data_IF_685626300014
#
_entry.id   IF_685626300014
#
_cell.length_a   1.000
_cell.length_b   1.000
_cell.length_c   1.000
_cell.angle_alpha   90.00
_cell.angle_beta   90.00
_cell.angle_gamma   90.00
#
_symmetry.space_group_name_H-M   'P 1'
#
loop_
_entity.id
_entity.type
_entity.pdbx_description
1 polymer ?
#
# COMPACT_ATOMS: atom_id res chain seq x y z
N UNK A 1 -10.48 -26.77 13.83
CA UNK A 1 -9.81 -27.20 12.39
C UNK A 1 -9.05 -25.43 12.34
N UNK A 2 -7.74 -25.46 11.69
CA UNK A 2 -6.91 -24.76 11.67
C UNK A 2 -7.53 -24.36 10.44
N UNK A 3 -8.03 -23.06 10.23
CA UNK A 3 -7.48 -22.19 8.82
C UNK A 3 -6.41 -21.24 9.32
N UNK A 4 -5.50 -21.55 8.32
CA UNK A 4 -4.04 -20.84 8.17
C UNK A 4 -4.80 -19.96 6.69
N UNK A 5 -5.02 -18.68 7.33
CA UNK A 5 -5.43 -17.97 5.77
C UNK A 5 -3.65 -17.53 5.50
N UNK A 6 -3.30 -17.71 4.13
CA UNK A 6 -1.99 -18.08 3.62
C UNK A 6 -1.47 -16.54 3.34
N UNK A 7 -0.52 -16.17 2.86
CA UNK A 7 1.04 -17.32 3.00
C UNK A 7 2.02 -16.77 3.13
N UNK A 8 2.81 -17.55 4.14
CA UNK A 8 4.46 -17.45 4.28
C UNK A 8 4.76 -17.91 2.77
N UNK A 9 5.27 -17.18 1.90
CA UNK A 9 6.22 -17.49 0.74
C UNK A 9 7.64 -18.24 1.51
N UNK A 10 7.65 -19.30 1.79
CA UNK A 10 8.46 -20.34 2.35
C UNK A 10 9.30 -21.03 0.93
N UNK A 11 9.64 -20.16 0.03
CA UNK A 11 10.28 -20.54 -0.94
C UNK A 11 11.15 -20.10 -1.50
N UNK A 12 12.58 -20.77 -1.68
CA UNK A 12 14.17 -20.20 -1.78
C UNK A 12 14.07 -19.18 -3.27
N UNK A 13 13.43 -18.03 -3.07
CA UNK A 13 12.90 -17.32 -4.53
C UNK A 13 13.34 -15.67 -3.73
N UNK A 14 13.78 -15.54 -2.62
CA UNK A 14 13.82 -13.65 -2.26
C UNK A 14 15.12 -13.48 -2.44
N UNK A 15 15.79 -13.45 -3.92
CA UNK A 15 17.10 -12.28 -3.86
C UNK A 15 17.35 -11.48 -3.18
N UNK A 16 17.82 -10.96 -1.72
CA UNK A 16 18.14 -9.64 -1.28
C UNK A 16 16.90 -8.76 -0.81
N UNK A 17 15.66 -9.26 -0.40
CA UNK A 17 15.00 -7.86 0.34
C UNK A 17 14.93 -8.76 2.01
N UNK A 18 14.91 -7.28 2.53
CA UNK A 18 15.27 -6.95 4.21
C UNK A 18 14.33 -7.08 4.67
N UNK A 19 13.45 -6.42 4.50
CA UNK A 19 11.70 -5.84 4.96
C UNK A 19 10.67 -4.75 4.31
N UNK A 20 9.97 -4.32 4.28
CA UNK A 20 9.10 -3.53 3.59
C UNK A 20 7.94 -3.09 4.46
N UNK A 21 7.33 -1.68 4.04
CA UNK A 21 5.99 -1.21 4.51
C UNK A 21 5.22 -1.09 3.30
N UNK A 22 3.92 -1.20 4.05
CA UNK A 22 2.74 -1.00 3.01
C UNK A 22 1.82 -0.07 3.70
N UNK A 23 1.25 1.19 2.79
CA UNK A 23 0.70 2.17 2.98
C UNK A 23 -0.63 1.75 2.47
N UNK A 24 -1.71 1.23 2.62
CA UNK A 24 -3.46 1.50 1.86
C UNK A 24 -3.95 2.84 2.45
N UNK A 25 -3.87 4.27 1.40
CA UNK A 25 -4.62 5.24 1.83
C UNK A 25 -6.03 5.27 2.35
N UNK A 26 -6.54 5.52 3.41
CA UNK A 26 -8.01 5.59 3.66
C UNK A 26 -9.17 5.85 2.69
N UNK A 27 -8.77 6.88 1.85
CA UNK A 27 -9.31 6.84 0.33
C UNK A 27 -9.31 6.16 -0.44
N UNK A 28 -8.22 4.89 -0.22
CA UNK A 28 -8.40 4.12 -1.33
C UNK A 28 -9.44 3.76 -2.36
N UNK A 29 -9.84 3.34 -3.42
CA UNK A 29 -11.02 2.73 -4.31
C UNK A 29 -10.99 1.33 -3.88
N UNK A 30 -10.10 0.96 -4.30
CA UNK A 30 -9.48 -0.33 -4.01
C UNK A 30 -8.65 -0.94 -3.02
N UNK A 31 -9.04 -0.71 -1.59
CA UNK A 31 -8.81 -1.75 -0.35
C UNK A 31 -7.42 -2.76 -0.42
N UNK A 32 -7.71 -3.25 -1.83
CA UNK A 32 -6.91 -4.55 -1.92
C UNK A 32 -5.78 -4.63 -2.94
N UNK A 33 -6.11 -3.81 -3.65
CA UNK A 33 -5.38 -3.27 -4.39
C UNK A 33 -3.83 -1.67 -4.62
N UNK A 34 -5.42 -1.24 -3.71
CA UNK A 34 -4.72 0.40 -4.21
C UNK A 34 -3.58 0.04 -3.34
N UNK A 35 -2.30 0.81 -3.14
CA UNK A 35 -1.58 1.20 -2.01
C UNK A 35 0.15 1.60 -2.65
N UNK A 36 0.83 2.16 -1.57
CA UNK A 36 1.84 2.31 -2.07
C UNK A 36 2.74 1.67 -1.01
N UNK A 37 4.04 0.41 -1.30
CA UNK A 37 5.05 -0.11 -0.58
C UNK A 37 6.92 0.64 -1.26
N UNK A 38 7.39 -0.09 0.11
CA UNK A 38 8.72 0.43 0.38
C UNK A 38 8.99 -0.70 0.65
N UNK A 39 9.76 -1.23 -0.07
CA UNK A 39 11.19 -2.57 0.03
C UNK A 39 12.80 -2.10 0.46
N UNK A 40 13.02 -2.44 1.42
CA UNK A 40 14.21 -2.21 1.94
C UNK A 40 14.94 -3.36 1.25
N UNK A 41 15.84 -3.23 0.61
CA UNK A 41 16.65 -4.23 -0.25
C UNK A 41 18.24 -4.61 0.06
N UNK A 42 19.30 -5.69 0.25
CA UNK A 42 20.49 -5.72 0.58
C UNK A 42 21.31 -5.93 -0.20
N UNK A 43 22.24 -5.15 -0.80
CA UNK A 43 23.26 -5.06 -1.92
C UNK A 43 24.29 -6.09 -1.50
N UNK A 44 24.78 -6.79 -2.44
CA UNK A 44 25.85 -7.49 -2.19
C UNK A 44 27.44 -6.89 -1.63
N UNK A 45 26.88 -5.36 -2.28
CA UNK A 45 28.29 -4.56 -1.67
C UNK A 45 27.70 -3.54 -0.19
N UNK A 46 27.17 -3.88 0.69
CA UNK A 46 26.86 -3.23 1.42
C UNK A 46 25.92 -2.21 1.64
N UNK A 47 25.50 -0.99 0.54
CA UNK A 47 24.58 -0.42 0.14
C UNK A 47 23.24 -0.69 0.69
N UNK A 48 22.64 -0.40 0.92
CA UNK A 48 20.79 -0.22 1.01
C UNK A 48 20.34 0.53 0.14
N UNK A 49 19.30 -0.32 -0.73
CA UNK A 49 18.67 0.02 -1.68
C UNK A 49 17.28 -0.01 -1.28
N UNK A 50 16.26 0.37 -1.87
CA UNK A 50 15.22 1.20 -1.58
C UNK A 50 14.14 1.46 -2.49
N UNK A 51 13.11 0.02 -2.73
CA UNK A 51 12.08 -0.03 -3.42
C UNK A 51 10.96 0.83 -3.43
N UNK A 52 10.25 1.85 -3.81
CA UNK A 52 9.14 2.56 -3.76
C UNK A 52 8.08 2.33 -5.07
N UNK A 53 6.79 1.54 -4.60
CA UNK A 53 5.98 0.37 -5.75
C UNK A 53 4.84 1.27 -4.95
N UNK A 54 4.12 2.37 -6.14
CA UNK A 54 2.71 2.81 -6.34
C UNK A 54 1.82 2.20 -7.01
N UNK A 55 1.00 1.21 -6.64
CA UNK A 55 0.10 0.49 -7.30
C UNK A 55 -1.51 0.90 -7.02
N UNK A 56 -2.04 0.89 -8.02
CA UNK A 56 -3.44 1.38 -8.41
C UNK A 56 -4.30 0.65 -9.08
N UNK A 57 -5.60 0.21 -9.14
CA UNK A 57 -6.38 -0.42 -9.90
C UNK A 57 -7.20 0.61 -10.99
N UNK A 58 -6.57 0.64 -12.22
CA UNK A 58 -7.29 2.02 -13.33
C UNK A 58 -8.40 0.76 -14.02
N UNK A 59 -9.49 1.16 -13.59
CA UNK A 59 -10.29 -0.06 -14.49
C UNK A 59 -10.27 -1.52 -14.05
N UNK A 60 -10.00 -2.68 -15.30
CA UNK A 60 -9.61 -3.86 -15.05
C UNK A 60 -8.81 -3.56 -14.83
N UNK A 61 -7.48 -3.05 -15.12
CA UNK A 61 -5.97 -3.42 -14.95
C UNK A 61 -5.41 -2.62 -13.67
N UNK A 62 -4.42 -3.29 -13.45
CA UNK A 62 -3.84 -2.72 -12.14
C UNK A 62 -2.67 -2.22 -12.40
N UNK A 63 -2.30 -1.02 -12.57
CA UNK A 63 -0.90 0.06 -12.91
C UNK A 63 0.44 0.09 -11.36
N UNK A 64 1.28 0.03 -12.19
CA UNK A 64 2.33 -0.29 -10.90
C UNK A 64 3.60 0.89 -11.52
N UNK A 65 3.63 1.78 -10.90
CA UNK A 65 4.91 2.59 -10.99
C UNK A 65 5.57 2.24 -9.72
N UNK A 66 7.07 1.76 -10.38
CA UNK A 66 8.43 1.51 -8.89
C UNK A 66 9.70 2.20 -9.67
N UNK A 67 9.89 2.62 -8.26
CA UNK A 67 11.44 3.55 -8.26
C UNK A 67 11.67 2.99 -7.39
N UNK A 68 13.72 3.03 -8.18
CA UNK A 68 14.70 2.34 -7.04
C UNK A 68 15.55 3.57 -6.99
N UNK A 69 15.81 3.76 -5.17
CA UNK A 69 16.18 4.69 -5.05
C UNK A 69 17.64 3.95 -3.85
N UNK A 70 18.75 5.09 -4.40
CA UNK A 70 19.94 4.82 -3.02
C UNK A 70 19.93 5.33 -1.83
N UNK A 71 20.72 4.93 -1.21
CA UNK A 71 20.44 5.69 0.23
C UNK A 71 20.50 6.89 -0.02
N UNK A 72 21.56 7.58 -0.65
CA UNK A 72 21.01 9.31 -0.84
C UNK A 72 20.03 9.62 -1.33
N UNK A 73 19.29 9.38 -1.64
CA UNK A 73 18.09 9.69 -2.51
C UNK A 73 16.62 9.40 -1.74
N UNK A 74 16.91 8.18 -1.01
CA UNK A 74 16.00 7.83 0.03
C UNK A 74 15.47 9.01 1.09
N UNK A 75 17.18 9.28 1.22
CA UNK A 75 16.49 10.38 2.37
C UNK A 75 16.36 11.55 2.18
N UNK A 76 16.66 12.22 0.56
CA UNK A 76 15.88 12.96 -0.32
C UNK A 76 14.71 12.91 -0.03
N UNK A 77 14.21 12.10 -0.55
CA UNK A 77 12.69 11.62 -0.50
C UNK A 77 11.93 11.68 0.54
N UNK A 78 12.86 11.27 1.50
CA UNK A 78 11.82 11.54 3.28
C UNK A 78 11.91 12.90 3.65
N UNK A 79 13.04 13.93 3.18
CA UNK A 79 12.91 14.94 4.08
C UNK A 79 12.28 15.35 2.57
N UNK A 80 12.12 15.82 1.42
CA UNK A 80 11.17 15.85 0.85
C UNK A 80 9.37 15.84 1.21
N UNK A 81 9.06 14.63 1.62
CA UNK A 81 7.89 14.45 2.21
C UNK A 81 7.58 14.95 3.41
N UNK A 82 8.96 15.50 4.26
CA UNK A 82 8.58 16.36 5.46
C UNK A 82 8.30 17.73 5.56
N UNK A 83 9.24 17.99 4.76
CA UNK A 83 9.67 20.07 4.33
C UNK A 83 8.10 20.20 3.57
N UNK A 84 7.44 19.32 2.60
CA UNK A 84 6.29 19.89 2.04
C UNK A 84 5.28 20.20 3.08
N UNK A 85 5.30 19.23 4.41
CA UNK A 85 4.18 18.98 5.59
C UNK A 85 3.89 20.82 6.06
N UNK A 86 5.29 21.64 6.01
CA UNK A 86 5.70 22.46 6.79
C UNK A 86 5.45 23.97 5.48
N UNK A 87 5.70 23.57 4.32
CA UNK A 87 5.90 24.21 3.19
C UNK A 87 4.43 25.55 2.96
N UNK A 88 4.82 26.14 2.24
CA UNK A 88 3.53 27.30 1.47
C UNK A 88 3.38 26.95 0.54
N UNK A 89 4.44 26.32 -0.07
CA UNK A 89 4.07 25.88 -1.86
C UNK A 89 2.37 24.86 -1.57
N UNK A 90 1.68 25.59 -2.62
CA UNK A 90 0.56 24.78 -3.32
C UNK A 90 1.43 22.88 -3.57
N UNK A 91 2.50 22.81 -3.86
CA UNK A 91 2.71 22.07 -4.39
C UNK A 91 4.38 21.45 -5.05
N UNK A 92 4.62 20.77 -4.95
CA UNK A 92 6.32 20.57 -4.49
C UNK A 92 6.76 19.12 -5.23
N UNK A 93 7.74 18.66 -6.10
CA UNK A 93 8.10 18.07 -6.79
C UNK A 93 9.42 16.74 -6.47
N UNK A 94 9.04 15.88 -6.51
CA UNK A 94 10.92 15.33 -6.20
C UNK A 94 11.10 14.51 -7.75
N UNK A 95 11.88 14.49 -8.38
CA UNK A 95 12.39 13.66 -9.11
C UNK A 95 12.97 12.88 -9.13
N UNK A 96 12.80 11.16 -9.16
CA UNK A 96 12.96 9.84 -9.10
C UNK A 96 13.88 9.80 -10.48
N UNK A 97 14.76 8.69 -10.71
CA UNK A 97 15.21 8.59 -11.90
C UNK A 97 14.52 8.62 -13.13
N UNK A 98 15.62 8.94 -14.21
CA UNK A 98 15.10 9.56 -15.55
C UNK A 98 13.77 10.19 -15.51
N UNK A 99 13.63 11.51 -15.32
CA UNK A 99 12.37 12.23 -15.88
C UNK A 99 11.23 11.72 -15.31
N UNK A 100 10.81 10.75 -13.84
CA UNK A 100 10.32 10.40 -13.37
C UNK A 100 9.53 11.21 -12.63
N UNK A 101 8.42 11.60 -11.82
CA UNK A 101 7.91 12.33 -11.09
C UNK A 101 7.15 12.27 -9.82
N UNK A 102 7.48 12.41 -8.47
CA UNK A 102 6.50 12.24 -7.59
C UNK A 102 6.21 13.63 -7.13
N UNK A 103 4.76 13.98 -7.25
CA UNK A 103 4.85 15.64 -7.03
C UNK A 103 3.35 15.61 -5.69
N UNK A 104 3.47 16.20 -4.78
CA UNK A 104 2.87 16.61 -3.69
C UNK A 104 1.81 17.70 -3.87
N UNK A 105 0.37 17.69 -3.62
CA UNK A 105 -0.28 18.35 -3.82
C UNK A 105 -1.39 18.88 -2.85
N UNK A 106 -1.48 20.06 -2.32
CA UNK A 106 -2.23 19.94 -1.16
C UNK A 106 -4.11 20.09 -2.13
N UNK A 107 -4.90 19.52 -1.90
CA UNK A 107 -6.15 19.55 -2.00
C UNK A 107 -6.94 20.69 -1.12
N UNK A 108 -6.32 20.50 -0.44
CA UNK A 108 -6.94 21.35 0.96
C UNK A 108 -6.11 21.25 2.27
N UNK A 109 -6.77 22.16 3.29
CA UNK A 109 -5.98 21.85 4.72
C UNK A 109 -5.58 20.75 5.68
N UNK A 110 -6.49 19.63 5.17
CA UNK A 110 -6.07 17.96 5.70
C UNK A 110 -5.47 17.24 4.41
N UNK A 111 -6.10 17.85 3.69
CA UNK A 111 -5.87 16.46 1.81
C UNK A 111 -4.77 16.47 1.59
N UNK A 112 -4.15 15.93 1.03
CA UNK A 112 -2.59 15.80 -0.14
C UNK A 112 -3.18 14.95 -0.73
N UNK A 113 -2.85 15.52 -2.46
CA UNK A 113 -2.84 14.69 -3.60
C UNK A 113 -1.22 14.15 -3.97
N UNK A 114 -1.34 12.97 -4.15
CA UNK A 114 0.29 12.09 -4.27
C UNK A 114 0.16 12.08 -5.85
N UNK A 115 0.68 12.75 -6.89
CA UNK A 115 0.64 12.18 -8.28
C UNK A 115 2.00 11.33 -8.25
N UNK A 116 2.03 10.65 -9.47
CA UNK A 116 3.33 9.66 -9.56
C UNK A 116 3.38 9.54 -11.14
N UNK A 117 4.48 9.92 -12.20
CA UNK A 117 4.53 9.08 -13.30
C UNK A 117 5.39 8.66 -13.29
N UNK A 118 5.51 7.99 -14.22
CA UNK A 118 6.41 6.69 -14.40
C UNK A 118 6.15 5.96 -16.26
N UNK A 119 7.13 6.44 -17.07
CA UNK A 119 6.82 6.59 -18.27
C UNK A 119 5.70 6.55 -18.82
N UNK A 120 5.55 7.96 -18.66
CA UNK A 120 3.71 8.57 -19.62
C UNK A 120 2.78 7.92 -18.74
N UNK A 121 2.85 6.87 -17.53
CA UNK A 121 1.94 6.50 -16.58
C UNK A 121 1.57 7.12 -15.65
N UNK A 122 0.42 7.79 -15.36
CA UNK A 122 0.57 8.41 -14.28
C UNK A 122 -0.85 7.95 -13.20
N UNK A 123 -0.14 7.78 -12.04
CA UNK A 123 -0.98 7.56 -10.63
C UNK A 123 -1.20 8.64 -9.83
N UNK A 124 -3.33 8.44 -9.39
CA UNK A 124 -2.98 9.20 -7.95
C UNK A 124 -3.87 8.74 -6.95
N UNK A 125 -3.15 9.38 -5.79
CA UNK A 125 -3.59 8.92 -4.40
C UNK A 125 -4.00 10.10 -3.78
N UNK A 126 -4.99 10.16 -2.69
CA UNK A 126 -5.29 11.03 -1.92
C UNK A 126 -4.91 11.00 -0.25
N UNK A 127 -4.20 11.49 0.09
CA UNK A 127 -3.90 11.03 1.35
C UNK A 127 -4.07 11.89 2.70
N UNK A 128 -4.30 12.08 3.82
CA UNK A 128 -4.64 13.04 4.91
C UNK A 128 -3.03 13.56 5.36
N UNK A 129 -3.09 14.77 5.78
CA UNK A 129 -1.87 15.57 6.18
C UNK A 129 -1.27 13.83 7.44
N UNK A 130 -1.81 13.98 7.92
CA UNK A 130 -2.10 12.37 9.28
C UNK A 130 -1.09 11.07 8.57
N UNK A 131 -1.88 10.92 7.50
CA UNK A 131 -1.70 9.85 7.42
C UNK A 131 -0.03 9.69 6.43
N UNK A 132 0.18 11.12 5.96
CA UNK A 132 1.78 11.89 5.41
C UNK A 132 2.69 11.39 6.81
N UNK A 133 2.33 12.21 7.89
CA UNK A 133 3.21 12.05 8.62
C UNK A 133 3.38 10.46 9.36
N UNK A 134 2.52 10.15 9.17
CA UNK A 134 2.41 8.65 9.64
C UNK A 134 3.45 8.02 8.87
N UNK A 135 3.37 8.16 7.41
CA UNK A 135 4.32 7.54 6.35
C UNK A 135 5.63 8.13 6.30
N UNK A 136 5.92 9.31 6.60
CA UNK A 136 7.38 10.24 7.33
C UNK A 136 8.33 9.25 8.36
N UNK A 137 7.49 9.18 9.18
CA UNK A 137 7.99 8.28 10.37
C UNK A 137 8.17 6.97 10.27
N UNK A 138 7.52 6.07 9.46
CA UNK A 138 7.82 4.79 9.29
C UNK A 138 8.48 4.74 8.34
N UNK A 139 8.90 5.42 7.10
CA UNK A 139 10.13 5.77 6.51
C UNK A 139 11.37 6.05 7.41
N UNK A 140 11.42 7.05 8.20
CA UNK A 140 12.57 7.18 9.21
C UNK A 140 12.83 6.16 9.74
N UNK A 141 11.73 5.57 10.42
CA UNK A 141 12.16 4.12 11.50
C UNK A 141 13.00 2.99 10.48
N UNK A 142 11.93 2.79 8.89
CA UNK A 142 13.27 1.61 8.29
C UNK A 142 14.21 2.42 7.53
N UNK A 143 14.40 3.62 7.54
CA UNK A 143 16.33 4.42 7.51
C UNK A 143 16.84 3.94 8.85
N UNK A 144 16.42 3.79 9.98
CA UNK A 144 17.31 4.03 11.03
C UNK A 144 17.43 2.41 10.98
N UNK A 145 16.47 1.69 11.60
CA UNK A 145 16.23 0.08 11.47
C UNK A 145 17.75 -0.57 10.54
N UNK A 146 17.21 -0.18 8.85
CA UNK A 146 18.62 -0.25 8.23
C UNK A 146 19.53 -0.19 8.60
N UNK A 147 19.99 0.77 9.12
CA UNK A 147 21.51 1.19 9.99
C UNK A 147 21.89 0.37 10.95
N UNK A 148 20.81 0.31 12.10
CA UNK A 148 21.48 0.21 13.56
C UNK A 148 21.12 -1.60 13.65
N UNK A 149 19.90 -2.40 13.13
CA UNK A 149 19.36 -3.48 13.61
C UNK A 149 18.86 -4.52 12.21
N UNK A 150 19.69 -4.87 11.53
CA UNK A 150 18.98 -5.66 10.40
C UNK A 150 18.05 -6.59 10.54
N UNK A 151 17.21 -6.72 11.98
CA UNK A 151 16.95 -7.73 12.25
C UNK A 151 15.35 -7.62 12.36
N UNK A 152 14.78 -6.26 12.42
CA UNK A 152 13.16 -5.95 12.96
C UNK A 152 12.62 -6.25 11.97
N UNK A 153 11.76 -7.46 12.02
CA UNK A 153 10.52 -7.33 10.96
C UNK A 153 8.91 -6.91 11.36
N UNK A 154 8.98 -5.53 10.49
CA UNK A 154 7.93 -4.93 11.34
C UNK A 154 6.91 -4.92 9.92
N UNK A 155 6.41 -6.05 9.64
CA UNK A 155 5.47 -6.47 8.69
C UNK A 155 4.23 -6.02 9.36
N UNK A 156 3.51 -4.85 9.56
CA UNK A 156 2.39 -4.68 10.29
C UNK A 156 1.80 -3.50 10.63
N UNK A 157 1.83 -2.04 9.60
CA UNK A 157 1.12 -1.23 9.76
C UNK A 157 -0.26 -0.77 9.39
N UNK A 158 -1.44 -1.84 9.70
CA UNK A 158 -2.59 -1.23 8.73
C UNK A 158 -3.02 -0.53 10.22
N UNK A 159 -3.14 0.74 9.30
CA UNK A 159 -3.81 2.29 10.28
C UNK A 159 -5.44 1.59 10.46
N UNK A 160 -5.64 1.47 11.59
CA UNK A 160 -7.09 1.07 11.65
C UNK A 160 -7.43 -0.03 11.17
N UNK A 161 -7.27 -1.60 11.76
CA UNK A 161 -7.62 -2.87 11.23
C UNK A 161 -9.05 -2.87 11.71
N UNK A 162 -10.04 -3.36 10.78
CA UNK A 162 -11.24 -3.36 11.01
C UNK A 162 -11.61 -4.67 12.06
N UNK A 163 -12.30 -3.78 13.31
CA UNK A 163 -12.05 -5.19 14.43
C UNK A 163 -12.78 -6.33 13.75
N UNK A 164 -12.47 -7.56 14.41
CA UNK A 164 -12.96 -8.83 14.19
C UNK A 164 -14.57 -8.45 13.79
N UNK A 165 -14.91 -7.98 14.41
CA UNK A 165 -16.82 -7.82 14.09
C UNK A 165 -17.18 -6.62 12.84
N UNK A 166 -16.25 -6.14 12.40
CA UNK A 166 -16.04 -5.00 11.37
C UNK A 166 -15.77 -5.74 10.25
N UNK A 167 -14.89 -6.82 9.95
CA UNK A 167 -14.01 -7.57 9.29
C UNK A 167 -15.95 -8.63 8.98
N UNK A 168 -15.92 -9.16 9.74
CA UNK A 168 -17.07 -10.09 9.88
C UNK A 168 -18.68 -9.45 8.99
N UNK A 169 -19.05 -8.24 9.36
CA UNK A 169 -19.88 -7.35 9.31
C UNK A 169 -19.33 -6.87 7.34
N UNK A 170 -18.47 -6.26 6.75
CA UNK A 170 -17.78 -6.36 5.71
C UNK A 170 -17.95 -7.30 4.93
N UNK A 171 -17.46 -8.51 5.21
CA UNK A 171 -17.31 -9.72 4.82
C UNK A 171 -19.29 -10.04 4.56
N UNK A 172 -19.39 -10.14 5.64
CA UNK A 172 -21.33 -10.39 5.27
C UNK A 172 -21.81 -9.25 4.11
N UNK A 173 -21.81 -8.31 4.75
CA UNK A 173 -22.34 -7.12 3.33
C UNK A 173 -21.91 -7.52 1.94
N UNK A 174 -20.58 -7.96 1.86
CA UNK A 174 -20.06 -8.53 0.25
C UNK A 174 -20.42 -9.61 0.08
N UNK A 175 -20.85 -10.92 0.47
CA UNK A 175 -21.28 -12.07 0.32
C UNK A 175 -22.85 -11.97 -0.13
N UNK A 176 -23.30 -10.88 0.82
CA UNK A 176 -24.90 -10.40 0.04
C UNK A 176 -24.91 -9.89 -1.15
N UNK A 177 -23.87 -8.56 -1.77
CA UNK A 177 -23.52 -7.71 -2.85
C UNK A 177 -23.24 -8.74 -3.67
N UNK A 178 -22.55 -9.60 -3.33
CA UNK A 178 -22.01 -11.10 -4.44
C UNK A 178 -22.92 -12.01 -5.06
N UNK A 179 -24.70 -12.52 -4.09
CA UNK A 179 -25.38 -13.22 -4.24
C UNK A 179 -26.35 -12.40 -5.02
N UNK A 180 -26.63 -11.14 -4.55
CA UNK A 180 -27.69 -10.66 -5.61
C UNK A 180 -27.08 -10.29 -6.85
N UNK A 181 -25.83 -10.33 -6.98
CA UNK A 181 -24.90 -10.45 -8.41
C UNK A 181 -25.27 -11.35 -9.05
N UNK A 182 -25.27 -12.73 -8.61
CA UNK A 182 -25.32 -13.58 -9.25
C UNK A 182 -27.04 -14.21 -9.21
N UNK A 183 -27.51 -13.80 -8.42
CA UNK A 183 -29.30 -13.44 -8.65
C UNK A 183 -29.49 -12.85 -9.80
N UNK A 184 -29.06 -11.56 -10.05
CA UNK A 184 -29.12 -10.78 -11.57
C UNK A 184 -28.89 -11.26 -12.80
N UNK A 185 -27.45 -12.39 -12.50
CA UNK A 185 -27.00 -12.89 -13.61
C UNK A 185 -27.50 -14.55 -13.58
N UNK A 186 -28.23 -14.86 -13.36
CA UNK A 186 -28.83 -16.13 -12.91
C UNK A 186 -27.86 -16.91 -13.01
N UNK A 187 -26.88 -17.19 -12.10
CA UNK A 187 -25.95 -17.74 -12.27
C UNK A 187 -25.79 -18.90 -10.92
N UNK A 188 -26.57 -19.95 -10.64
CA UNK A 188 -26.94 -20.79 -9.89
C UNK A 188 -26.31 -21.40 -9.18
N UNK A 189 -25.11 -21.67 -10.16
CA UNK A 189 -23.77 -22.66 -8.90
C UNK A 189 -22.89 -21.24 -8.25
N UNK A 190 -22.79 -20.41 -8.70
CA UNK A 190 -21.96 -19.59 -7.98
C UNK A 190 -22.85 -18.75 -6.95
N UNK A 191 -24.07 -18.67 -7.22
CA UNK A 191 -25.46 -18.57 -5.74
C UNK A 191 -25.38 -19.43 -4.94
N UNK A 192 -25.16 -20.81 -5.26
CA UNK A 192 -24.93 -21.62 -4.39
C UNK A 192 -24.19 -21.82 -3.49
N UNK A 193 -23.06 -21.76 -4.34
CA UNK A 193 -21.45 -21.65 -3.07
C UNK A 193 -21.72 -20.67 -2.20
N UNK A 194 -22.10 -19.00 -2.67
CA UNK A 194 -22.11 -17.83 -2.03
C UNK A 194 -22.79 -18.11 -0.70
N UNK A 195 -23.99 -19.13 -1.07
CA UNK A 195 -25.08 -19.35 0.17
C UNK A 195 -24.21 -20.48 1.18
N UNK A 196 -23.66 -20.87 0.77
CA UNK A 196 -22.89 -21.92 1.37
C UNK A 196 -21.90 -21.58 2.46
N UNK A 197 -20.78 -20.27 1.50
CA UNK A 197 -20.14 -19.80 2.41
C UNK A 197 -20.81 -18.39 3.50
N UNK A 198 -21.95 -18.15 3.12
CA UNK A 198 -22.77 -17.21 4.40
C UNK A 198 -22.72 -17.79 5.16
N UNK A 199 -23.79 -19.24 4.92
CA UNK A 199 -23.58 -20.40 6.02
C UNK A 199 -22.57 -20.76 7.28
N UNK A 200 -21.47 -20.58 6.52
CA UNK A 200 -20.46 -20.97 7.55
C UNK A 200 -20.14 -20.03 8.31
N UNK A 201 -20.39 -19.20 8.30
CA UNK A 201 -19.82 -17.58 8.53
C UNK A 201 -20.59 -17.53 9.63
N UNK A 202 -21.83 -17.38 9.41
CA UNK A 202 -22.91 -17.39 10.65
C UNK A 202 -23.08 -18.21 11.84
N UNK A 203 -22.50 -19.29 11.60
CA UNK A 203 -22.60 -20.63 12.52
C UNK A 203 -21.50 -20.57 13.37
N UNK A 204 -20.39 -19.20 13.26
CA UNK A 204 -19.37 -19.29 14.54
C UNK A 204 -19.72 -18.14 15.09
#
# INVERSE_FOLDING_TARGET
MDISDFIVSNTKEHDGFKYGIKLVPKRAMDKFVDSILILARRNINGHSKYKISFKKRCGFKTILNDFELEERDFLNYIKFLTDFKTSNNKSEKFQAENFNTIELTFLNKEMIKISVEKDSTRLFFSISISELEFYVTMLKNMYLDNVRNPSIYYMNYVINPLMKKEREKLYTEILYTLIDGALDNKNKELFSSLCKELKSVRLK
#
